data_IF_409002308587
#
_entry.id   IF_409002308587
#
_cell.length_a   1.000
_cell.length_b   1.000
_cell.length_c   1.000
_cell.angle_alpha   90.00
_cell.angle_beta   90.00
_cell.angle_gamma   90.00
#
_symmetry.space_group_name_H-M   'P 1'
#
loop_
_entity.id
_entity.type
_entity.pdbx_description
1 polymer ?
#
# COMPACT_ATOMS: atom_id res chain seq x y z
N UNK A 1 39.08 -40.01 -7.62
CA UNK A 1 39.81 -38.85 -7.58
C UNK A 1 38.30 -37.69 -7.40
N UNK A 2 37.76 -36.80 -6.73
CA UNK A 2 36.57 -36.43 -6.72
C UNK A 2 36.59 -34.90 -7.45
N UNK A 3 37.11 -35.06 -8.40
CA UNK A 3 37.48 -33.73 -9.13
C UNK A 3 35.56 -33.30 -9.74
N UNK A 4 34.90 -32.25 -9.13
CA UNK A 4 34.04 -31.70 -10.04
C UNK A 4 34.10 -31.52 -11.23
N UNK A 5 33.86 -31.16 -12.18
CA UNK A 5 33.76 -30.98 -13.85
C UNK A 5 32.46 -30.46 -14.46
N UNK A 6 32.93 -28.88 -15.01
CA UNK A 6 31.93 -28.12 -15.61
C UNK A 6 31.77 -28.84 -16.59
N UNK A 7 30.39 -28.98 -17.05
CA UNK A 7 30.06 -29.43 -18.65
C UNK A 7 29.30 -28.64 -19.31
N UNK A 8 28.60 -27.19 -18.38
CA UNK A 8 27.82 -26.78 -19.39
C UNK A 8 26.49 -26.15 -18.73
N UNK A 9 26.01 -25.91 -19.60
CA UNK A 9 24.66 -25.50 -19.11
C UNK A 9 23.35 -26.75 -19.69
N UNK A 10 22.48 -26.93 -18.74
CA UNK A 10 21.15 -28.15 -19.10
C UNK A 10 19.41 -26.88 -18.98
N UNK A 11 19.29 -27.73 -19.92
CA UNK A 11 18.05 -26.99 -19.73
C UNK A 11 16.89 -28.34 -19.62
N UNK A 12 16.24 -27.86 -18.47
CA UNK A 12 15.39 -28.58 -17.67
C UNK A 12 13.83 -29.16 -18.18
N UNK A 13 13.62 -27.92 -19.26
CA UNK A 13 12.05 -27.89 -20.11
C UNK A 13 12.32 -28.78 -21.10
N UNK A 14 13.43 -28.80 -21.84
CA UNK A 14 13.91 -29.98 -23.09
C UNK A 14 14.55 -30.97 -22.82
N UNK A 15 15.14 -31.43 -21.65
CA UNK A 15 16.04 -32.06 -20.98
C UNK A 15 17.51 -32.23 -22.09
N UNK A 16 18.24 -31.02 -22.07
CA UNK A 16 19.16 -30.66 -22.92
C UNK A 16 20.26 -30.31 -22.00
N UNK A 17 21.49 -30.71 -21.91
CA UNK A 17 22.00 -32.22 -22.48
C UNK A 17 20.98 -33.26 -21.94
N UNK A 18 20.78 -34.48 -22.52
CA UNK A 18 19.86 -35.58 -21.99
C UNK A 18 20.40 -36.16 -20.81
N UNK A 19 19.96 -35.65 -19.45
CA UNK A 19 20.66 -35.84 -17.90
C UNK A 19 19.64 -36.87 -17.43
N UNK A 20 18.12 -37.06 -17.69
CA UNK A 20 17.08 -37.90 -17.52
C UNK A 20 17.16 -39.28 -17.75
N UNK A 21 17.12 -39.53 -19.00
CA UNK A 21 17.31 -40.84 -19.93
C UNK A 21 17.40 -42.45 -18.98
N UNK A 22 17.63 -43.51 -19.12
CA UNK A 22 18.28 -44.57 -18.66
C UNK A 22 18.00 -45.97 -19.91
N UNK A 23 19.26 -45.98 -20.09
CA UNK A 23 20.65 -45.17 -19.24
C UNK A 23 21.15 -44.65 -20.24
N UNK A 24 22.35 -43.94 -19.50
CA UNK A 24 22.92 -42.24 -20.13
C UNK A 24 23.92 -43.01 -20.24
N UNK A 25 24.60 -43.23 -21.80
CA UNK A 25 25.60 -43.10 -21.99
C UNK A 25 26.74 -42.10 -22.08
N UNK A 26 27.79 -42.22 -21.92
CA UNK A 26 29.14 -40.71 -21.82
C UNK A 26 29.29 -40.04 -20.72
N UNK A 27 27.85 -40.03 -20.00
CA UNK A 27 28.49 -39.52 -18.93
C UNK A 27 29.02 -40.02 -17.54
N UNK A 28 30.09 -38.94 -17.03
CA UNK A 28 31.15 -39.70 -16.14
C UNK A 28 31.06 -39.04 -14.16
N UNK A 29 31.27 -39.94 -13.84
CA UNK A 29 31.00 -39.30 -12.13
C UNK A 29 31.91 -37.95 -12.09
N UNK A 30 31.23 -37.17 -11.33
CA UNK A 30 31.74 -35.80 -10.67
C UNK A 30 31.56 -34.66 -12.40
N UNK A 31 30.65 -34.69 -13.33
CA UNK A 31 30.48 -34.11 -14.16
C UNK A 31 29.07 -33.23 -13.75
N UNK A 32 29.67 -31.93 -13.30
CA UNK A 32 28.65 -31.03 -13.48
C UNK A 32 27.66 -30.16 -14.19
N UNK A 33 26.25 -29.84 -13.88
CA UNK A 33 25.60 -28.68 -15.35
C UNK A 33 25.07 -27.95 -14.68
N UNK A 34 25.09 -27.00 -14.85
CA UNK A 34 24.31 -25.35 -14.23
C UNK A 34 22.65 -25.56 -15.47
N UNK A 35 21.72 -25.42 -14.61
CA UNK A 35 20.22 -25.83 -14.94
C UNK A 35 20.26 -23.89 -15.20
N UNK A 36 19.60 -23.27 -16.69
CA UNK A 36 19.52 -22.83 -17.32
C UNK A 36 18.54 -22.12 -17.65
N UNK A 37 17.29 -23.42 -17.85
CA UNK A 37 16.06 -23.08 -17.75
C UNK A 37 15.44 -24.28 -17.06
N UNK A 38 14.43 -23.61 -16.15
CA UNK A 38 13.25 -24.32 -15.39
C UNK A 38 12.70 -25.20 -15.69
N UNK A 39 12.53 -26.42 -15.10
CA UNK A 39 11.62 -27.79 -15.96
C UNK A 39 12.06 -29.07 -14.89
N UNK A 40 12.05 -30.21 -15.22
CA UNK A 40 11.58 -31.05 -14.29
C UNK A 40 13.15 -32.30 -14.35
N UNK A 41 13.71 -32.29 -13.86
CA UNK A 41 14.61 -33.49 -13.85
C UNK A 41 14.44 -34.98 -13.53
N UNK A 42 14.00 -35.81 -13.49
CA UNK A 42 13.19 -36.84 -13.51
C UNK A 42 12.15 -36.54 -13.22
N UNK A 43 11.82 -36.60 -11.78
CA UNK A 43 10.64 -35.82 -10.85
C UNK A 43 10.78 -35.19 -9.99
N UNK A 44 11.71 -34.18 -9.83
CA UNK A 44 12.48 -33.12 -8.98
C UNK A 44 12.17 -31.95 -9.95
N UNK A 45 11.43 -31.09 -9.45
CA UNK A 45 11.46 -29.96 -9.95
C UNK A 45 13.02 -28.78 -9.63
N UNK A 46 13.74 -28.68 -10.80
CA UNK A 46 14.76 -27.92 -11.10
C UNK A 46 14.45 -26.20 -11.33
N UNK A 47 14.98 -25.36 -10.57
CA UNK A 47 15.12 -23.75 -10.93
C UNK A 47 16.35 -23.29 -11.70
N UNK A 48 15.89 -22.35 -12.71
CA UNK A 48 17.37 -21.77 -13.28
C UNK A 48 18.70 -21.32 -12.06
N UNK A 49 19.77 -21.67 -11.83
CA UNK A 49 20.76 -22.11 -11.38
C UNK A 49 21.33 -22.99 -9.92
N UNK A 50 19.92 -23.78 -10.26
CA UNK A 50 20.89 -25.47 -9.71
C UNK A 50 21.88 -25.97 -10.43
N UNK A 51 22.45 -26.75 -9.27
CA UNK A 51 23.65 -27.60 -10.09
C UNK A 51 23.25 -28.99 -10.22
N UNK A 52 23.36 -29.89 -11.17
CA UNK A 52 23.52 -31.20 -10.95
C UNK A 52 24.67 -31.99 -11.29
N UNK A 53 24.98 -32.95 -10.43
CA UNK A 53 26.18 -33.33 -10.36
C UNK A 53 26.27 -34.97 -10.19
N UNK A 54 26.64 -35.77 -11.29
CA UNK A 54 26.43 -37.24 -11.82
C UNK A 54 27.76 -37.80 -10.46
N UNK A 55 26.99 -38.83 -9.75
CA UNK A 55 27.54 -38.96 -8.86
C UNK A 55 28.19 -40.59 -9.09
N UNK A 56 27.81 -41.02 -10.50
CA UNK A 56 28.92 -42.13 -10.94
C UNK A 56 29.27 -41.96 -12.13
N UNK A 57 29.75 -43.22 -13.14
CA UNK A 57 29.49 -42.80 -14.46
C UNK A 57 28.07 -43.84 -15.07
N UNK A 58 27.64 -43.47 -16.14
CA UNK A 58 26.69 -43.89 -16.67
C UNK A 58 25.17 -43.89 -15.82
N UNK A 59 25.10 -42.75 -15.44
CA UNK A 59 24.20 -42.82 -14.44
C UNK A 59 22.56 -43.11 -14.82
N UNK A 60 21.68 -43.84 -14.38
CA UNK A 60 20.38 -44.57 -14.36
C UNK A 60 18.74 -44.35 -13.81
N UNK A 61 18.95 -43.80 -12.67
CA UNK A 61 18.00 -43.08 -12.19
C UNK A 61 18.52 -41.69 -11.34
N UNK A 62 17.63 -41.46 -10.70
CA UNK A 62 17.59 -39.50 -9.71
C UNK A 62 18.71 -40.19 -8.90
N UNK A 63 18.89 -41.34 -8.23
CA UNK A 63 19.64 -41.55 -7.16
C UNK A 63 20.99 -41.31 -7.15
N UNK A 64 21.62 -41.37 -8.99
CA UNK A 64 22.78 -41.25 -9.18
C UNK A 64 23.03 -40.06 -9.51
N UNK A 65 22.54 -38.82 -8.83
CA UNK A 65 22.82 -37.48 -9.10
C UNK A 65 22.74 -36.46 -7.49
N UNK A 66 23.19 -36.24 -7.75
CA UNK A 66 23.14 -34.71 -6.72
C UNK A 66 22.45 -33.45 -7.09
N UNK A 67 21.20 -32.52 -7.18
CA UNK A 67 20.73 -31.82 -7.08
C UNK A 67 21.54 -30.85 -5.97
N UNK A 68 21.95 -30.03 -6.40
CA UNK A 68 22.34 -28.51 -5.10
C UNK A 68 21.44 -27.52 -5.91
N UNK A 69 20.20 -27.23 -5.01
CA UNK A 69 19.32 -26.23 -5.18
C UNK A 69 19.25 -25.23 -4.09
N UNK A 70 18.11 -23.86 -4.24
CA UNK A 70 18.57 -23.20 -3.35
C UNK A 70 17.64 -23.52 -2.55
N UNK A 71 16.47 -24.08 -2.83
CA UNK A 71 14.98 -24.67 -1.96
C UNK A 71 14.71 -23.67 -1.98
N UNK A 72 14.22 -22.20 -2.49
CA UNK A 72 13.89 -21.13 -2.65
C UNK A 72 12.62 -20.87 -3.27
N UNK A 73 11.16 -21.46 -3.59
CA UNK A 73 10.17 -21.04 -4.28
C UNK A 73 10.44 -19.88 -5.05
N UNK A 74 9.78 -20.18 -5.95
CA UNK A 74 9.87 -18.60 -6.85
C UNK A 74 9.49 -17.59 -6.24
N UNK A 75 10.04 -16.25 -6.73
CA UNK A 75 9.34 -15.10 -6.14
C UNK A 75 8.72 -14.30 -7.18
N UNK A 76 7.15 -14.87 -6.86
CA UNK A 76 6.20 -14.83 -7.54
C UNK A 76 5.78 -12.93 -7.20
N UNK A 77 5.15 -12.43 -7.95
CA UNK A 77 4.54 -11.22 -7.51
C UNK A 77 2.96 -11.29 -7.19
N UNK A 78 2.45 -10.46 -6.24
CA UNK A 78 1.08 -10.58 -5.61
C UNK A 78 0.64 -9.96 -6.65
N UNK A 79 -0.65 -10.77 -6.87
CA UNK A 79 -2.09 -10.03 -7.52
C UNK A 79 -3.14 -10.59 -6.57
N UNK A 80 -4.53 -10.37 -7.21
CA UNK A 80 -5.53 -10.61 -6.63
C UNK A 80 -6.14 -11.71 -6.91
N UNK A 81 -5.24 -12.89 -7.19
CA UNK A 81 -5.65 -14.28 -7.28
C UNK A 81 -4.24 -15.09 -6.53
N UNK A 82 -3.33 -14.71 -6.19
CA UNK A 82 -1.93 -14.82 -5.93
C UNK A 82 -1.86 -14.25 -5.21
N UNK A 83 -1.02 -14.98 -3.97
CA UNK A 83 -0.37 -14.45 -2.37
C UNK A 83 0.96 -13.89 -3.25
N UNK A 84 1.89 -12.86 -3.16
CA UNK A 84 3.40 -12.33 -3.48
C UNK A 84 4.12 -11.30 -2.60
N UNK A 85 5.16 -11.02 -3.50
CA UNK A 85 6.02 -9.71 -2.89
C UNK A 85 4.98 -8.87 -3.78
N UNK A 86 5.34 -7.55 -2.72
CA UNK A 86 4.45 -6.41 -3.50
C UNK A 86 5.39 -5.41 -3.14
N UNK A 87 5.47 -4.33 -4.29
CA UNK A 87 6.69 -3.35 -4.05
C UNK A 87 5.02 -2.16 -3.00
N UNK A 88 6.18 -1.20 -2.24
CA UNK A 88 5.17 -0.07 -1.59
C UNK A 88 4.99 1.30 -2.31
N UNK A 89 4.10 2.03 -3.43
CA UNK A 89 4.05 2.62 -3.86
C UNK A 89 4.23 4.10 -3.72
N UNK A 90 5.04 4.74 -4.14
CA UNK A 90 5.34 6.00 -3.86
C UNK A 90 4.53 7.02 -3.36
N UNK A 91 4.36 8.36 -3.01
CA UNK A 91 3.39 9.45 -2.77
C UNK A 91 3.00 10.08 -3.97
N UNK A 92 3.78 10.08 -4.79
CA UNK A 92 3.12 10.22 -5.98
C UNK A 92 2.30 9.36 -6.82
N UNK A 93 2.85 7.97 -7.05
CA UNK A 93 1.68 7.15 -7.38
C UNK A 93 0.47 7.61 -7.03
N UNK A 94 0.21 7.17 -5.10
CA UNK A 94 -0.46 7.05 -4.19
C UNK A 94 -1.12 8.58 -4.78
N UNK A 95 -0.64 9.49 -5.26
CA UNK A 95 -1.57 10.59 -5.67
C UNK A 95 -2.04 10.50 -6.72
N UNK A 96 -2.07 10.36 -8.05
CA UNK A 96 -2.21 9.85 -9.40
C UNK A 96 -3.64 8.89 -9.34
N UNK A 97 -3.18 7.62 -8.58
CA UNK A 97 -4.47 6.28 -8.09
C UNK A 97 -4.59 6.05 -9.22
N UNK A 98 -3.77 5.72 -10.23
CA UNK A 98 -3.67 4.56 -11.47
C UNK A 98 -3.43 3.59 -11.21
N UNK A 99 -2.38 3.13 -9.98
CA UNK A 99 -1.84 2.30 -10.11
C UNK A 99 -2.54 0.87 -9.00
N UNK A 100 -2.64 -0.41 -9.64
CA UNK A 100 -3.26 -1.26 -9.20
C UNK A 100 -2.42 -2.42 -8.56
N UNK A 101 -1.08 -2.45 -8.96
CA UNK A 101 0.06 -3.29 -8.42
C UNK A 101 0.82 -3.17 -7.52
N UNK A 102 0.58 -2.40 -6.38
CA UNK A 102 1.65 -1.45 -5.55
C UNK A 102 0.36 -1.81 -4.01
N UNK A 103 1.24 -1.78 -3.28
CA UNK A 103 0.87 -1.47 -1.51
C UNK A 103 1.32 0.00 -1.01
N UNK A 104 0.04 0.49 -0.40
CA UNK A 104 -0.11 1.86 0.26
C UNK A 104 0.68 1.17 1.67
N UNK A 105 0.72 2.15 1.98
CA UNK A 105 1.12 2.09 3.65
C UNK A 105 0.16 3.28 4.58
N UNK A 106 0.16 3.13 5.94
CA UNK A 106 -0.71 4.23 6.75
C UNK A 106 -0.41 5.73 6.24
N UNK A 107 1.17 6.14 6.28
CA UNK A 107 1.59 7.44 6.05
C UNK A 107 0.69 7.68 4.37
N UNK A 108 0.67 6.60 3.62
CA UNK A 108 0.51 7.14 2.29
C UNK A 108 -1.13 6.92 2.01
N UNK A 109 -1.52 6.58 2.55
CA UNK A 109 -3.16 6.90 3.27
C UNK A 109 -3.61 8.02 3.45
N UNK A 110 -2.55 8.09 4.86
CA UNK A 110 -3.07 9.87 5.51
C UNK A 110 -2.68 10.69 4.60
N UNK A 111 -1.59 10.74 4.21
CA UNK A 111 -1.55 12.11 2.92
C UNK A 111 -2.58 12.00 2.03
N UNK A 112 -2.96 10.70 1.29
CA UNK A 112 -3.53 11.01 -0.23
C UNK A 112 -5.16 11.62 0.56
N UNK A 113 -5.28 11.62 1.61
CA UNK A 113 -6.60 11.92 2.27
C UNK A 113 -6.40 13.09 2.61
N UNK A 114 -5.23 13.79 2.39
CA UNK A 114 -5.18 15.25 3.47
C UNK A 114 -5.13 15.34 4.65
N UNK A 115 -5.17 14.10 5.59
CA UNK A 115 -5.65 13.85 6.95
C UNK A 115 -4.10 14.24 7.43
N UNK A 116 -3.88 15.64 7.60
CA UNK A 116 -2.60 15.88 8.66
C UNK A 116 -3.10 15.72 9.87
N UNK A 117 -4.18 15.03 10.83
CA UNK A 117 -4.22 14.95 11.98
C UNK A 117 -5.63 13.79 11.78
N UNK A 118 -6.34 13.77 13.07
CA UNK A 118 -7.78 12.73 13.27
C UNK A 118 -8.45 13.80 12.61
N UNK A 119 -9.67 13.07 11.69
CA UNK A 119 -10.79 14.01 11.21
C UNK A 119 -11.69 14.36 12.31
N UNK A 120 -11.29 15.14 12.97
CA UNK A 120 -11.78 16.75 13.98
C UNK A 120 -11.96 17.68 13.66
N UNK A 121 -11.25 17.90 12.80
CA UNK A 121 -11.52 19.86 12.69
C UNK A 121 -10.77 20.14 10.96
N UNK A 122 -10.57 19.69 10.01
CA UNK A 122 -10.63 20.50 8.77
C UNK A 122 -12.00 20.23 8.27
N UNK A 123 -12.46 21.19 8.09
CA UNK A 123 -13.76 22.00 8.13
C UNK A 123 -14.70 22.00 9.00
N UNK A 124 -14.53 22.05 10.07
CA UNK A 124 -15.62 22.27 11.24
C UNK A 124 -14.70 23.26 12.27
N UNK A 125 -15.43 24.31 12.66
CA UNK A 125 -14.77 25.12 13.84
C UNK A 125 -15.87 25.36 14.23
N UNK A 126 -15.74 25.72 15.90
CA UNK A 126 -16.94 25.87 17.06
C UNK A 126 -16.36 27.07 17.81
N UNK A 127 -17.49 28.10 18.23
CA UNK A 127 -17.32 29.36 19.28
C UNK A 127 -18.87 29.39 19.84
N UNK A 128 -18.41 29.58 20.86
CA UNK A 128 -19.28 30.23 21.60
C UNK A 128 -19.27 32.13 21.49
N UNK A 129 -20.97 32.55 21.08
CA UNK A 129 -20.84 33.92 21.43
C UNK A 129 -22.09 34.23 22.16
N UNK A 130 -22.05 35.27 22.57
CA UNK A 130 -23.25 36.26 23.44
C UNK A 130 -21.82 37.40 24.60
N UNK A 131 -22.31 38.37 24.63
CA UNK A 131 -21.83 39.13 25.82
C UNK A 131 -22.79 40.69 26.29
N UNK A 132 -24.42 40.03 25.86
CA UNK A 132 -25.38 41.01 26.66
C UNK A 132 -25.04 42.54 26.41
N UNK A 133 -24.26 42.84 24.92
CA UNK A 133 -24.31 44.13 24.41
C UNK A 133 -24.13 43.97 23.25
N UNK A 134 -23.21 43.51 21.99
CA UNK A 134 -23.22 43.33 20.77
C UNK A 134 -24.59 42.58 20.08
N UNK A 135 -24.83 43.54 18.90
CA UNK A 135 -25.50 42.11 17.89
C UNK A 135 -24.83 42.00 17.21
N UNK A 136 -24.01 42.27 16.43
CA UNK A 136 -22.88 41.43 15.48
C UNK A 136 -21.93 40.59 15.98
N UNK A 137 -21.15 39.67 15.54
CA UNK A 137 -20.33 38.80 16.00
C UNK A 137 -19.57 38.20 14.97
N UNK A 138 -18.35 38.93 15.11
CA UNK A 138 -17.23 38.52 13.65
C UNK A 138 -16.59 37.12 14.43
N UNK A 139 -16.27 35.99 13.65
CA UNK A 139 -15.89 34.98 14.14
C UNK A 139 -14.74 34.38 13.27
N UNK A 140 -13.78 34.22 13.70
CA UNK A 140 -12.53 34.03 12.41
C UNK A 140 -12.25 32.66 12.75
N UNK A 141 -12.51 31.71 11.39
CA UNK A 141 -12.05 30.72 11.14
C UNK A 141 -10.96 29.92 10.61
N UNK A 142 -10.63 30.79 9.75
CA UNK A 142 -9.49 30.53 8.95
C UNK A 142 -9.20 29.61 8.10
N UNK A 143 -11.05 29.33 7.40
CA UNK A 143 -10.67 28.03 6.68
C UNK A 143 -10.22 28.46 5.17
N UNK A 144 -9.91 29.13 4.67
CA UNK A 144 -9.48 29.86 3.30
C UNK A 144 -10.51 30.30 1.90
N UNK A 145 -12.05 29.76 2.53
CA UNK A 145 -12.48 29.41 1.97
C UNK A 145 -14.17 30.88 2.24
N UNK A 146 -14.91 31.09 1.19
CA UNK A 146 -16.62 31.38 1.30
C UNK A 146 -17.34 30.75 1.36
N UNK A 147 -17.50 29.97 0.79
CA UNK A 147 -18.26 28.83 0.58
C UNK A 147 -18.85 28.17 2.31
N UNK A 148 -19.16 28.49 3.16
CA UNK A 148 -19.23 27.91 4.58
C UNK A 148 -20.48 27.51 4.71
N UNK A 149 -21.03 26.61 5.72
CA UNK A 149 -22.13 26.38 6.02
C UNK A 149 -22.02 26.13 7.73
N UNK A 150 -22.73 27.35 7.75
CA UNK A 150 -23.12 27.54 9.57
C UNK A 150 -24.47 27.05 9.99
N UNK A 151 -24.32 26.86 11.67
CA UNK A 151 -25.50 26.33 12.07
C UNK A 151 -24.86 27.40 13.13
N UNK A 152 -26.20 27.90 14.07
CA UNK A 152 -26.54 28.21 15.53
C UNK A 152 -27.05 28.00 16.76
N UNK A 153 -26.97 27.54 17.31
CA UNK A 153 -27.64 26.82 18.53
C UNK A 153 -27.50 27.52 20.22
N UNK A 154 -28.89 26.47 20.76
CA UNK A 154 -28.38 27.54 22.10
C UNK A 154 -27.34 26.73 22.89
N UNK A 155 -26.57 27.07 23.72
CA UNK A 155 -25.24 26.68 24.25
C UNK A 155 -25.84 25.59 25.66
N UNK A 156 -27.02 25.75 25.92
CA UNK A 156 -27.30 25.05 27.08
C UNK A 156 -28.83 24.45 26.73
N UNK A 157 -29.51 23.31 27.32
CA UNK A 157 -30.47 22.85 26.77
C UNK A 157 -31.75 24.09 26.56
N UNK A 158 -33.08 24.15 25.58
CA UNK A 158 -32.98 22.41 24.66
C UNK A 158 -32.06 22.06 23.68
N UNK A 159 -30.87 23.07 23.34
CA UNK A 159 -29.64 23.13 22.36
C UNK A 159 -30.79 23.24 20.83
N UNK A 160 -31.57 23.85 20.99
CA UNK A 160 -32.73 24.42 19.87
C UNK A 160 -31.60 25.37 19.10
N UNK A 161 -31.61 24.96 17.35
CA UNK A 161 -30.98 25.71 16.43
C UNK A 161 -32.25 27.38 16.53
N UNK A 162 -31.12 28.24 16.20
CA UNK A 162 -31.05 29.64 16.29
C UNK A 162 -30.98 30.46 15.08
N UNK A 163 -32.41 31.33 14.05
CA UNK A 163 -32.04 31.56 12.84
C UNK A 163 -30.92 33.19 13.20
N UNK A 164 -30.29 32.99 12.20
CA UNK A 164 -29.90 34.49 12.41
C UNK A 164 -29.14 34.92 10.73
N UNK A 165 -28.83 36.20 10.62
CA UNK A 165 -28.26 36.75 9.73
C UNK A 165 -27.42 36.07 9.51
N UNK A 166 -26.51 35.39 8.88
CA UNK A 166 -25.06 35.10 8.51
C UNK A 166 -24.24 35.51 6.91
N UNK A 167 -23.11 36.19 7.31
CA UNK A 167 -22.47 36.47 6.26
C UNK A 167 -20.96 36.40 6.25
N UNK A 168 -20.33 35.60 5.21
CA UNK A 168 -19.25 35.43 4.82
C UNK A 168 -18.23 36.90 4.29
N UNK A 169 -17.81 37.46 5.58
CA UNK A 169 -17.21 38.42 5.65
C UNK A 169 -15.75 38.40 4.75
N UNK A 170 -14.98 37.73 4.65
CA UNK A 170 -14.00 37.03 4.22
C UNK A 170 -14.14 35.32 3.99
N UNK A 171 -12.64 35.38 3.12
CA UNK A 171 -12.30 33.47 3.29
C UNK A 171 -12.01 33.10 4.96
N UNK A 172 -12.21 33.83 5.77
CA UNK A 172 -11.46 33.11 6.94
C UNK A 172 -12.29 33.80 8.36
N UNK A 173 -13.33 34.70 7.83
CA UNK A 173 -14.26 35.20 8.91
C UNK A 173 -15.83 35.05 8.19
N UNK A 174 -16.47 34.33 9.66
CA UNK A 174 -17.80 34.83 9.60
C UNK A 174 -19.14 35.14 10.21
N UNK A 175 -19.71 36.33 10.21
CA UNK A 175 -20.28 37.02 10.74
C UNK A 175 -21.60 36.97 11.48
N UNK A 176 -22.18 36.74 12.12
CA UNK A 176 -23.52 36.37 12.91
C UNK A 176 -23.85 37.77 13.45
N UNK A 177 -25.57 38.08 12.79
CA UNK A 177 -26.02 39.41 13.13
C UNK A 177 -27.21 38.59 13.61
N UNK A 178 -27.69 39.80 15.01
CA UNK A 178 -28.74 39.16 15.93
C UNK A 178 -29.94 40.51 15.92
N UNK A 179 -30.94 40.35 16.33
CA UNK A 179 -32.15 41.32 16.01
C UNK A 179 -32.10 41.83 17.79
N UNK A 180 -32.02 40.82 18.17
CA UNK A 180 -31.46 40.94 20.10
C UNK A 180 -29.93 40.47 20.53
N UNK A 181 -29.24 41.14 21.66
CA UNK A 181 -28.46 41.24 21.96
C UNK A 181 -27.96 39.42 22.84
N UNK A 182 -27.76 38.40 22.39
CA UNK A 182 -27.38 37.43 23.00
C UNK A 182 -26.92 37.32 24.19
N UNK A 183 -27.07 37.13 25.36
CA UNK A 183 -26.69 36.74 26.75
C UNK A 183 -25.22 36.39 26.40
N UNK A 184 -24.53 36.69 27.70
CA UNK A 184 -23.41 35.90 27.85
C UNK A 184 -23.00 34.46 27.64
N UNK A 185 -22.55 34.05 26.06
CA UNK A 185 -22.09 32.49 25.97
C UNK A 185 -23.48 31.98 25.61
N UNK A 186 -24.32 32.75 25.09
CA UNK A 186 -25.69 32.17 24.80
C UNK A 186 -25.87 30.89 23.79
N UNK A 187 -25.39 31.20 22.95
CA UNK A 187 -24.86 30.66 21.63
C UNK A 187 -24.04 29.91 21.20
N UNK A 188 -23.40 28.97 20.66
CA UNK A 188 -22.92 28.07 20.22
C UNK A 188 -22.93 27.91 18.42
N UNK A 189 -21.78 28.61 17.86
CA UNK A 189 -22.03 28.56 16.57
C UNK A 189 -21.23 27.33 15.89
N UNK A 190 -21.29 26.72 14.74
CA UNK A 190 -20.78 25.52 14.34
C UNK A 190 -20.23 25.98 12.44
N UNK A 191 -19.28 26.38 12.10
CA UNK A 191 -18.53 26.74 10.94
C UNK A 191 -18.51 25.42 10.20
N UNK A 192 -18.94 25.11 8.95
CA UNK A 192 -18.25 24.20 8.02
C UNK A 192 -17.89 24.56 6.54
N UNK A 193 -16.71 24.30 6.40
CA UNK A 193 -16.49 24.90 5.23
C UNK A 193 -14.99 24.59 4.28
#
# INVERSE_FOLDING_TARGET
TGALIYKGAYDAATNAPLLDATPIGGIKQGWTYVVTVAGTFFAEDVQIGDMIIAKQDTPTTAAHWTVVNKNIPDIISASETAQGIIEIATTAEVTTGTDDVRAITPLKLRQALGTSGTLANVRKFVATLGDAAALTYAITHNMNTVNTNCSVSRTAAPFDAVECEIIDTSANVTTFNFNVAPTAAQYTVTITG
#
